data_IF_526557107083
#
_entry.id   IF_526557107083
#
_cell.length_a   1.000
_cell.length_b   1.000
_cell.length_c   1.000
_cell.angle_alpha   90.00
_cell.angle_beta   90.00
_cell.angle_gamma   90.00
#
_symmetry.space_group_name_H-M   'P 1'
#
loop_
_entity.id
_entity.type
_entity.pdbx_description
1 polymer ?
#
# COMPACT_ATOMS: atom_id res chain seq x y z
N UNK A 1 -15.66 -15.06 13.23
CA UNK A 1 -15.91 -13.85 13.12
C UNK A 1 -14.98 -13.30 13.53
N UNK A 2 -14.83 -13.95 14.70
CA UNK A 2 -13.70 -13.57 16.12
C UNK A 2 -12.64 -13.23 16.28
N UNK A 3 -11.88 -14.00 15.41
CA UNK A 3 -10.46 -13.71 14.96
C UNK A 3 -10.24 -12.34 14.23
N UNK A 4 -11.04 -11.61 13.62
CA UNK A 4 -11.07 -10.88 12.93
C UNK A 4 -10.54 -9.05 13.87
N UNK A 5 -11.12 -9.58 14.93
CA UNK A 5 -11.06 -8.36 15.55
C UNK A 5 -10.43 -8.45 16.85
N UNK A 6 -9.77 -9.68 16.57
CA UNK A 6 -8.35 -9.97 17.67
C UNK A 6 -7.14 -8.98 17.59
N UNK A 7 -7.22 -8.27 18.49
CA UNK A 7 -5.66 -7.21 18.79
C UNK A 7 -4.24 -8.08 18.27
N UNK A 8 -3.70 -6.79 17.93
CA UNK A 8 -1.98 -7.23 17.26
C UNK A 8 -0.90 -6.46 17.70
N UNK A 9 -0.38 -7.13 19.00
CA UNK A 9 0.46 -6.15 19.14
C UNK A 9 1.89 -7.11 18.84
N UNK A 10 2.96 -6.36 17.54
CA UNK A 10 4.04 -6.68 17.32
C UNK A 10 4.79 -5.04 17.09
N UNK A 11 4.79 -4.23 17.43
CA UNK A 11 5.43 -3.07 17.65
C UNK A 11 5.93 -2.26 18.65
N UNK A 12 7.14 -2.25 18.88
CA UNK A 12 7.41 -1.83 20.07
C UNK A 12 7.25 -0.54 20.76
N UNK A 13 6.33 0.64 19.68
CA UNK A 13 5.87 1.65 19.82
C UNK A 13 4.79 1.37 20.74
N UNK A 14 4.17 0.61 20.57
CA UNK A 14 2.25 -0.39 20.90
C UNK A 14 2.72 -0.57 22.77
N UNK A 15 2.24 0.36 23.41
CA UNK A 15 2.69 0.08 25.20
C UNK A 15 0.85 -0.68 25.72
N UNK A 16 -0.17 0.12 24.88
CA UNK A 16 -1.34 -0.49 25.23
C UNK A 16 -2.43 0.02 24.19
N UNK A 17 -3.81 -1.09 24.11
CA UNK A 17 -4.77 -1.52 23.17
C UNK A 17 -5.82 0.49 22.80
N UNK A 18 -5.22 1.44 22.99
CA UNK A 18 -5.76 2.46 22.38
C UNK A 18 -4.96 2.92 21.07
N UNK A 19 -6.32 3.79 20.55
CA UNK A 19 -6.51 4.69 19.17
C UNK A 19 -5.11 5.18 18.86
N UNK A 20 -4.19 5.37 20.11
CA UNK A 20 -3.04 6.43 19.51
C UNK A 20 -2.00 5.32 20.30
N UNK A 21 -1.63 4.26 20.27
CA UNK A 21 -0.41 3.56 21.03
C UNK A 21 0.32 3.59 20.04
N UNK A 22 0.26 3.56 18.69
CA UNK A 22 1.55 3.97 17.90
C UNK A 22 1.41 5.03 16.62
N UNK A 23 1.63 6.36 17.71
CA UNK A 23 1.29 7.88 17.49
C UNK A 23 2.46 7.80 15.60
N UNK A 24 3.92 7.91 15.89
CA UNK A 24 4.25 8.18 14.90
C UNK A 24 4.55 7.24 13.95
N UNK A 25 3.68 5.13 14.15
CA UNK A 25 3.79 4.53 12.89
C UNK A 25 2.51 5.54 12.34
N UNK A 26 1.38 5.70 12.53
CA UNK A 26 0.61 6.21 12.43
C UNK A 26 0.39 7.24 11.37
N UNK A 27 1.03 8.35 12.03
CA UNK A 27 1.58 9.48 11.19
C UNK A 27 2.24 9.66 10.20
N UNK A 28 3.07 8.78 9.93
CA UNK A 28 3.96 8.65 9.04
C UNK A 28 3.85 8.22 7.75
N UNK A 29 2.67 7.05 8.13
CA UNK A 29 1.59 6.78 6.58
C UNK A 29 0.98 7.93 6.02
N UNK A 30 0.90 9.03 6.73
CA UNK A 30 -0.02 9.51 5.63
C UNK A 30 1.02 10.28 4.44
N UNK A 31 2.22 10.33 4.58
CA UNK A 31 3.47 10.38 3.85
C UNK A 31 2.93 9.72 2.52
N UNK A 32 2.34 7.94 2.15
CA UNK A 32 1.84 8.07 0.92
C UNK A 32 0.60 8.32 0.42
N UNK A 33 -0.52 8.69 1.25
CA UNK A 33 -1.51 9.86 1.00
C UNK A 33 -1.35 10.88 0.07
N UNK A 34 -0.55 11.58 0.66
CA UNK A 34 0.29 12.99 0.33
C UNK A 34 1.26 12.39 -0.86
N UNK A 35 1.73 11.49 -0.98
CA UNK A 35 2.46 11.14 -2.15
C UNK A 35 1.23 10.49 -3.47
N UNK A 36 0.56 9.84 -3.01
CA UNK A 36 -0.44 9.18 -4.07
C UNK A 36 -1.18 10.66 -4.82
N UNK A 37 -1.80 11.22 -3.81
CA UNK A 37 -2.44 12.44 -4.36
C UNK A 37 -1.79 13.87 -5.31
N UNK A 38 -0.10 13.23 -4.81
CA UNK A 38 0.56 14.34 -5.68
C UNK A 38 0.92 14.16 -6.95
N UNK A 39 1.09 12.31 -6.94
CA UNK A 39 0.89 11.65 -8.29
C UNK A 39 -0.34 11.70 -9.70
N UNK A 40 -1.14 11.81 -8.82
CA UNK A 40 -2.76 11.93 -9.14
C UNK A 40 -2.71 13.70 -10.01
N UNK A 41 -2.47 14.67 -9.09
CA UNK A 41 -2.10 15.66 -9.98
C UNK A 41 -0.99 16.20 -10.91
N UNK A 42 0.24 15.84 -10.72
CA UNK A 42 1.24 15.60 -11.77
C UNK A 42 0.63 14.66 -12.77
N UNK A 43 0.17 13.56 -12.65
CA UNK A 43 -0.37 12.79 -14.22
C UNK A 43 -1.62 13.51 -15.18
N UNK A 44 -2.31 13.94 -14.22
CA UNK A 44 -3.02 15.50 -15.12
C UNK A 44 -2.55 16.45 -15.45
N UNK A 45 -1.92 17.31 -14.81
CA UNK A 45 -0.76 18.35 -15.05
C UNK A 45 -0.14 17.76 -16.63
N UNK A 46 0.21 16.64 -16.51
CA UNK A 46 1.28 15.61 -17.73
C UNK A 46 0.50 15.56 -18.76
N UNK A 47 -1.19 15.54 -18.51
CA UNK A 47 -1.81 14.50 -19.32
C UNK A 47 -2.01 13.28 -19.39
N UNK A 48 -1.20 12.64 -18.42
CA UNK A 48 -0.82 11.80 -19.10
C UNK A 48 -2.16 10.55 -19.20
N UNK A 49 -2.23 9.23 -19.75
CA UNK A 49 -3.03 8.51 -20.40
C UNK A 49 -2.89 7.12 -19.56
N UNK A 50 -1.75 7.15 -18.75
CA UNK A 50 -1.12 5.89 -18.19
C UNK A 50 -2.23 5.19 -17.14
N UNK A 51 -3.19 5.08 -18.07
CA UNK A 51 -3.80 3.78 -16.36
C UNK A 51 -2.87 3.13 -15.35
N UNK A 52 -1.83 2.42 -15.94
CA UNK A 52 -1.21 1.83 -14.68
C UNK A 52 -0.58 3.04 -13.81
N UNK A 53 0.02 3.93 -13.89
CA UNK A 53 0.60 4.93 -13.01
C UNK A 53 -0.51 5.76 -12.70
N UNK A 54 -1.44 5.75 -13.06
CA UNK A 54 -2.92 6.11 -12.30
C UNK A 54 -3.09 5.24 -11.27
N UNK A 55 -3.29 3.87 -11.37
CA UNK A 55 -3.45 2.89 -10.66
C UNK A 55 -2.77 2.80 -9.28
N UNK A 56 -1.31 2.95 -9.79
CA UNK A 56 -0.52 2.99 -8.69
C UNK A 56 -0.23 3.99 -7.51
N UNK A 57 -0.62 5.23 -8.57
CA UNK A 57 -0.97 6.21 -7.18
C UNK A 57 -2.14 6.22 -6.75
N UNK A 58 -2.95 5.72 -6.92
CA UNK A 58 -4.58 5.25 -6.15
C UNK A 58 -4.16 4.29 -5.01
N UNK A 59 -3.48 3.24 -5.64
CA UNK A 59 -3.17 2.45 -4.48
C UNK A 59 -2.19 2.94 -3.24
N UNK A 60 -1.01 3.61 -3.77
CA UNK A 60 -0.14 4.79 -2.61
C UNK A 60 -1.04 4.86 -1.42
N UNK A 61 -2.57 5.53 -1.95
CA UNK A 61 -3.13 6.48 -0.90
C UNK A 61 -3.83 5.13 -0.57
N UNK A 62 -4.15 4.26 -1.10
CA UNK A 62 -4.96 3.33 -0.13
C UNK A 62 -3.95 2.54 0.59
N UNK A 63 -3.01 2.30 0.42
CA UNK A 63 -1.75 1.76 1.40
C UNK A 63 -1.54 2.95 2.41
N UNK A 64 -1.50 4.22 2.61
CA UNK A 64 -1.25 4.74 3.42
C UNK A 64 -2.75 4.95 4.36
N UNK A 65 -3.79 4.40 3.78
CA UNK A 65 -4.90 4.37 4.47
C UNK A 65 -4.71 3.25 5.48
N UNK A 66 -4.06 1.89 4.77
CA UNK A 66 -4.31 0.68 5.18
C UNK A 66 -3.57 0.62 6.85
N UNK A 67 -2.49 1.50 6.27
CA UNK A 67 -1.54 1.55 7.18
C UNK A 67 -1.53 2.40 8.15
N UNK A 68 -2.64 3.45 8.58
CA UNK A 68 -3.10 4.11 9.07
C UNK A 68 -3.97 3.56 10.40
N UNK A 69 -5.06 2.79 9.63
CA UNK A 69 -5.96 1.74 9.93
C UNK A 69 -5.26 0.90 11.07
N UNK A 70 -3.92 0.21 10.24
CA UNK A 70 -3.64 -0.55 11.27
C UNK A 70 -2.86 -0.28 12.57
N UNK A 71 -2.15 0.51 12.62
CA UNK A 71 -1.40 1.65 13.57
C UNK A 71 -2.68 2.15 14.75
N UNK A 72 -3.87 1.89 14.38
CA UNK A 72 -5.09 2.86 15.28
C UNK A 72 -5.56 1.50 15.57
N UNK A 73 -6.15 0.82 15.21
CA UNK A 73 -7.08 -0.38 15.41
C UNK A 73 -6.28 -1.94 15.74
N UNK A 74 -4.73 -1.90 15.33
CA UNK A 74 -4.33 -2.85 15.39
C UNK A 74 -4.99 -4.08 15.63
N UNK A 75 -5.57 -5.33 14.53
CA UNK A 75 -6.74 -6.43 14.65
C UNK A 75 -6.25 -6.84 12.98
N UNK A 76 -6.38 -8.31 13.27
CA UNK A 76 -6.38 -8.96 11.70
C UNK A 76 -7.13 -8.30 10.58
N UNK A 77 -8.28 -7.76 10.25
CA UNK A 77 -8.74 -6.60 9.70
C UNK A 77 -8.28 -5.42 9.32
N UNK A 78 -7.00 -4.49 10.31
CA UNK A 78 -7.08 -3.74 9.92
C UNK A 78 -5.40 -4.53 9.49
N UNK A 79 -4.72 -5.25 9.87
CA UNK A 79 -3.43 -5.85 8.87
C UNK A 79 -3.73 -6.00 8.12
N UNK A 80 -5.04 -7.25 7.27
CA UNK A 80 -5.25 -7.24 5.53
C UNK A 80 -5.15 -5.75 5.28
N UNK A 81 -5.85 -4.95 5.36
CA UNK A 81 -5.95 -3.43 4.99
C UNK A 81 -4.54 -2.73 4.84
N UNK A 82 -3.98 -2.97 5.16
CA UNK A 82 -2.43 -2.73 5.02
C UNK A 82 -1.54 -3.23 4.29
N UNK A 83 -1.54 -4.62 4.70
CA UNK A 83 -0.52 -5.75 3.78
C UNK A 83 -0.96 -6.03 2.24
N UNK A 84 -2.36 -5.86 1.68
CA UNK A 84 -2.64 -6.35 0.60
C UNK A 84 -2.58 -5.24 -0.12
N UNK A 85 -2.78 -3.88 -0.04
CA UNK A 85 -2.42 -3.03 -0.71
C UNK A 85 -1.27 -2.74 -0.95
N UNK A 86 0.03 -2.65 -0.17
CA UNK A 86 1.53 -2.42 0.02
C UNK A 86 1.78 -3.60 -0.93
N UNK A 87 1.71 -5.57 -0.63
CA UNK A 87 1.43 -5.96 -1.59
C UNK A 87 1.32 -6.10 -2.90
N UNK A 88 0.00 -5.45 -3.26
CA UNK A 88 -0.33 -5.21 -4.64
C UNK A 88 0.55 -4.01 -5.43
N UNK A 89 1.17 -2.89 -4.74
CA UNK A 89 1.95 -1.59 -4.60
C UNK A 89 3.28 -2.43 -5.44
N UNK A 90 3.99 -3.39 -4.22
CA UNK A 90 5.31 -3.79 -4.48
C UNK A 90 5.22 -4.69 -5.87
N UNK A 91 4.16 -5.76 -5.92
CA UNK A 91 4.16 -6.39 -7.44
C UNK A 91 3.45 -5.68 -8.85
N UNK A 92 2.80 -4.55 -8.26
CA UNK A 92 2.52 -4.02 -9.97
C UNK A 92 3.49 -3.34 -10.08
N UNK A 93 4.66 -2.10 -9.33
CA UNK A 93 5.76 -1.58 -9.26
C UNK A 93 6.65 -2.48 -10.20
N UNK A 94 6.47 -3.80 -9.29
CA UNK A 94 8.26 -4.58 -9.70
C UNK A 94 7.66 -4.81 -11.73
N UNK A 95 6.28 -5.45 -11.47
CA UNK A 95 5.72 -5.20 -13.06
C UNK A 95 6.32 -4.25 -13.96
N UNK A 96 5.68 -3.53 -13.80
CA UNK A 96 5.66 -2.18 -14.53
C UNK A 96 7.59 -2.01 -14.50
N UNK A 97 8.44 -1.82 -13.93
CA UNK A 97 9.88 -1.63 -14.18
C UNK A 97 10.39 -3.15 -14.90
N UNK A 98 10.06 -4.54 -14.96
CA UNK A 98 10.53 -5.25 -15.57
C UNK A 98 9.94 -5.12 -17.36
N UNK A 99 8.49 -5.27 -17.11
CA UNK A 99 7.77 -4.67 -18.31
C UNK A 99 8.55 -3.57 -19.56
N UNK A 100 8.81 -2.14 -18.29
CA UNK A 100 9.53 -1.28 -19.22
C UNK A 100 10.97 -1.29 -19.30
N UNK A 101 11.68 -2.50 -18.90
CA UNK A 101 13.49 -2.61 -19.07
C UNK A 101 13.25 -3.46 -19.87
N UNK A 102 12.66 -4.65 -19.95
CA UNK A 102 13.05 -6.03 -20.82
C UNK A 102 12.17 -5.75 -22.08
N UNK A 103 11.31 -5.02 -21.92
CA UNK A 103 10.19 -5.13 -23.10
C UNK A 103 9.56 -6.30 -23.05
N UNK A 104 9.27 -6.66 -22.42
CA UNK A 104 8.29 -8.35 -22.11
C UNK A 104 7.03 -8.06 -22.00
N UNK A 105 6.26 -9.39 -22.70
CA UNK A 105 4.81 -8.93 -22.40
C UNK A 105 4.58 -9.79 -20.93
N UNK A 106 2.79 -9.14 -20.79
CA UNK A 106 2.04 -9.02 -19.70
C UNK A 106 2.26 -10.55 -19.27
N UNK A 107 2.09 -12.01 -20.28
CA UNK A 107 1.54 -12.68 -19.47
C UNK A 107 2.83 -13.67 -18.57
N UNK A 108 4.20 -12.93 -19.54
CA UNK A 108 5.53 -13.46 -19.08
C UNK A 108 5.62 -12.55 -17.81
N UNK A 109 5.87 -11.63 -17.53
CA UNK A 109 5.84 -10.46 -16.38
C UNK A 109 4.77 -11.16 -15.19
N UNK A 110 3.75 -11.75 -15.36
CA UNK A 110 2.67 -12.08 -14.04
C UNK A 110 3.46 -13.37 -14.08
N UNK A 111 3.53 -14.15 -14.82
CA UNK A 111 4.51 -15.38 -14.67
C UNK A 111 5.62 -15.52 -13.57
N UNK A 112 6.69 -14.42 -14.23
CA UNK A 112 7.83 -13.93 -13.21
C UNK A 112 7.21 -13.78 -11.71
N UNK A 113 6.23 -12.86 -11.45
CA UNK A 113 5.74 -12.31 -10.23
C UNK A 113 5.33 -13.50 -9.41
N UNK A 114 4.14 -14.42 -10.35
CA UNK A 114 3.81 -15.15 -9.19
C UNK A 114 4.49 -17.00 -8.83
N UNK A 115 5.95 -16.85 -9.43
CA UNK A 115 7.27 -17.67 -9.25
C UNK A 115 7.92 -17.08 -8.03
N UNK A 116 7.90 -15.96 -7.71
CA UNK A 116 8.69 -15.50 -6.49
C UNK A 116 7.93 -15.03 -5.38
#
# INVERSE_FOLDING_TARGET
MDKLFTHIDIYCERTNNQFWAEPVNACTNIFFVMVGVYLLITLKKMQATSKWLKFLAINCIVVGLGSFLFHTFANFLTMWADILPIMLLICSTFLYIIRYIFDISWRVSMLIITLF
#
